data_IF_318727802787
#
_entry.id   IF_318727802787
#
_cell.length_a   1.000
_cell.length_b   1.000
_cell.length_c   1.000
_cell.angle_alpha   90.00
_cell.angle_beta   90.00
_cell.angle_gamma   90.00
#
_symmetry.space_group_name_H-M   'P 1'
#
loop_
_entity.id
_entity.type
_entity.pdbx_description
1 polymer ?
#
# COMPACT_ATOMS: atom_id res chain seq x y z
N UNK A 1 -5.41 -1.79 -1.02
CA UNK A 1 -4.85 -2.23 -2.73
C UNK A 1 -4.53 -3.52 -2.48
N UNK A 2 -2.99 -3.81 -2.56
CA UNK A 2 -2.84 -5.26 -2.66
C UNK A 2 -3.72 -6.21 -2.54
N UNK A 3 -4.07 -6.46 -1.36
CA UNK A 3 -5.12 -7.45 -0.15
C UNK A 3 -6.30 -8.56 -1.27
N UNK A 4 -6.21 -7.81 -2.16
CA UNK A 4 -7.35 -8.62 -3.13
C UNK A 4 -6.68 -9.46 -4.71
N UNK A 5 -5.30 -9.47 -4.28
CA UNK A 5 -3.84 -10.26 -5.07
C UNK A 5 -3.38 -11.68 -3.98
N UNK A 6 -4.27 -12.30 -3.70
CA UNK A 6 -3.66 -13.30 -3.37
C UNK A 6 -2.76 -14.17 -4.51
N UNK A 7 -1.52 -14.45 -4.30
CA UNK A 7 -0.50 -15.11 -5.06
C UNK A 7 -0.39 -16.47 -4.21
N UNK A 8 -1.30 -17.31 -5.45
CA UNK A 8 -1.12 -19.22 -5.01
C UNK A 8 0.57 -19.64 -5.14
N UNK A 9 1.38 -18.96 -5.02
CA UNK A 9 2.74 -19.18 -5.27
C UNK A 9 3.64 -19.29 -3.65
N UNK A 10 2.25 -18.60 -2.91
CA UNK A 10 2.86 -18.59 -1.45
C UNK A 10 3.38 -20.32 -1.29
N UNK A 11 2.40 -21.03 -1.39
CA UNK A 11 2.62 -22.85 -0.60
C UNK A 11 3.96 -23.15 -1.55
N UNK A 12 4.63 -22.80 -2.97
CA UNK A 12 5.45 -23.51 -3.58
C UNK A 12 6.87 -23.19 -3.48
N UNK A 13 6.97 -21.92 -2.83
CA UNK A 13 8.49 -21.37 -2.63
C UNK A 13 8.98 -21.80 -1.33
N UNK A 14 8.49 -22.20 -0.01
CA UNK A 14 8.34 -22.59 0.84
C UNK A 14 8.86 -24.07 1.07
N UNK A 15 8.27 -24.73 0.25
CA UNK A 15 8.62 -26.19 0.41
C UNK A 15 10.27 -26.39 -0.17
N UNK A 16 10.85 -25.70 -1.08
CA UNK A 16 12.66 -26.10 -1.92
C UNK A 16 13.17 -25.43 -0.94
N UNK A 17 12.90 -24.76 0.29
CA UNK A 17 14.40 -24.85 1.00
C UNK A 17 14.70 -25.10 1.97
N UNK A 18 13.72 -26.37 2.72
CA UNK A 18 13.97 -27.52 3.67
C UNK A 18 14.49 -28.40 3.35
N UNK A 19 15.21 -29.58 2.01
CA UNK A 19 15.47 -30.02 1.83
C UNK A 19 17.05 -30.45 1.31
N UNK A 20 17.46 -29.36 2.38
CA UNK A 20 19.30 -29.60 1.96
C UNK A 20 19.83 -29.71 3.84
N UNK A 21 20.99 -31.25 4.29
CA UNK A 21 22.10 -31.33 4.52
C UNK A 21 21.59 -31.36 6.29
N UNK A 22 22.72 -32.50 6.88
CA UNK A 22 22.16 -33.83 7.15
C UNK A 22 22.39 -33.75 8.53
N UNK A 23 22.26 -35.14 9.43
CA UNK A 23 22.69 -35.91 10.65
C UNK A 23 23.75 -35.57 10.69
N UNK A 24 24.48 -35.60 12.06
CA UNK A 24 25.44 -36.20 12.96
C UNK A 24 24.98 -36.74 14.66
N UNK A 25 25.82 -37.30 15.00
CA UNK A 25 25.19 -37.36 16.50
C UNK A 25 26.63 -37.54 16.94
N UNK A 26 27.10 -37.43 18.38
CA UNK A 26 27.21 -38.47 19.38
C UNK A 26 27.55 -37.45 20.80
N UNK A 27 27.36 -38.26 22.14
CA UNK A 27 27.37 -37.67 23.43
C UNK A 27 28.61 -37.44 24.79
N UNK A 28 28.42 -37.43 25.76
CA UNK A 28 29.53 -37.72 26.36
C UNK A 28 29.89 -36.17 26.57
N UNK A 29 30.54 -35.71 28.29
CA UNK A 29 29.67 -35.54 29.54
C UNK A 29 31.06 -35.47 30.54
N UNK A 30 30.85 -34.97 31.94
CA UNK A 30 29.47 -35.16 33.02
C UNK A 30 29.90 -34.10 33.97
N UNK A 31 30.12 -34.43 35.53
CA UNK A 31 31.05 -33.84 36.32
C UNK A 31 30.66 -32.21 37.06
N UNK A 32 30.36 -31.47 37.83
CA UNK A 32 30.35 -32.17 39.47
C UNK A 32 29.59 -31.09 40.15
N UNK A 33 29.46 -31.82 41.69
CA UNK A 33 29.27 -30.63 43.00
C UNK A 33 28.32 -30.07 43.59
N UNK A 34 27.60 -29.99 44.07
CA UNK A 34 26.61 -29.13 45.55
C UNK A 34 27.50 -28.97 46.55
N UNK A 35 26.95 -27.65 47.55
CA UNK A 35 27.26 -27.51 48.62
C UNK A 35 27.78 -27.99 49.64
N UNK A 36 28.74 -26.68 50.36
CA UNK A 36 28.66 -26.51 51.97
C UNK A 36 29.03 -25.51 52.40
N UNK A 37 28.79 -24.23 53.14
CA UNK A 37 28.88 -23.42 54.34
C UNK A 37 30.23 -23.42 54.61
N UNK A 38 31.09 -21.59 55.22
CA UNK A 38 31.06 -20.89 56.24
C UNK A 38 31.09 -19.29 56.70
N UNK A 39 30.90 -19.00 57.82
CA UNK A 39 30.86 -18.09 57.52
C UNK A 39 32.14 -16.53 57.74
N UNK A 40 31.79 -15.32 57.30
CA UNK A 40 32.72 -14.48 58.09
C UNK A 40 32.11 -12.91 57.79
N UNK A 41 32.01 -11.96 58.78
CA UNK A 41 32.07 -10.72 58.97
C UNK A 41 32.89 -9.52 57.95
N UNK A 42 32.78 -8.48 56.94
CA UNK A 42 32.47 -7.51 57.28
C UNK A 42 32.38 -6.47 56.59
N UNK A 43 31.65 -5.11 57.03
CA UNK A 43 31.14 -4.20 56.60
C UNK A 43 31.69 -3.17 55.54
N UNK A 44 31.07 -2.73 54.55
CA UNK A 44 31.09 -1.63 54.41
C UNK A 44 29.35 -0.72 53.32
N UNK A 45 29.54 0.71 53.47
CA UNK A 45 28.41 1.31 52.51
C UNK A 45 28.90 2.47 52.63
N UNK A 46 27.77 3.31 51.39
CA UNK A 46 26.46 3.08 50.84
C UNK A 46 26.99 3.77 49.02
N UNK A 47 26.20 4.03 48.21
CA UNK A 47 25.11 4.97 48.67
C UNK A 47 24.25 5.18 46.89
N UNK A 48 23.15 4.69 46.39
CA UNK A 48 22.24 4.83 45.83
C UNK A 48 20.48 4.12 46.30
N UNK A 49 19.71 4.63 46.61
CA UNK A 49 18.81 5.54 46.12
C UNK A 49 17.80 5.01 44.60
N UNK A 50 16.63 5.14 44.48
CA UNK A 50 15.59 5.57 45.74
C UNK A 50 14.21 4.56 45.32
N UNK A 51 13.31 4.48 46.25
CA UNK A 51 12.30 4.94 46.04
C UNK A 51 11.33 3.08 45.27
N UNK A 52 11.37 2.07 46.41
CA UNK A 52 10.58 1.19 46.09
C UNK A 52 8.78 1.84 46.74
N UNK A 53 7.83 1.58 46.01
CA UNK A 53 6.38 2.16 46.73
C UNK A 53 5.31 1.01 46.53
N UNK A 54 5.59 -0.30 46.46
CA UNK A 54 4.45 -1.10 46.62
C UNK A 54 3.18 -0.62 47.73
N UNK A 55 2.25 -0.33 48.10
CA UNK A 55 1.10 -0.46 48.37
C UNK A 55 -0.26 -0.67 48.11
N UNK A 56 -1.26 -0.63 48.71
CA UNK A 56 -3.19 -0.69 48.26
C UNK A 56 -3.26 -1.62 47.04
N UNK A 57 -4.13 -3.16 47.35
CA UNK A 57 -5.03 -3.50 46.76
C UNK A 57 -5.79 -4.39 48.20
N UNK A 58 -6.35 -4.31 48.31
CA UNK A 58 -6.69 -5.39 49.78
C UNK A 58 -6.96 -7.08 49.57
N UNK A 59 -7.08 -7.99 50.17
CA UNK A 59 -7.29 -8.90 51.24
C UNK A 59 -8.32 -9.49 50.51
N UNK A 60 -8.69 -10.91 50.14
CA UNK A 60 -9.58 -11.91 50.60
C UNK A 60 -8.91 -13.35 49.94
N UNK A 61 -8.97 -14.28 51.28
CA UNK A 61 -8.29 -15.65 51.31
C UNK A 61 -8.97 -16.98 50.95
N UNK A 62 -8.94 -17.17 49.87
CA UNK A 62 -9.65 -18.67 49.81
C UNK A 62 -8.43 -19.71 49.12
N UNK A 63 -8.52 -21.29 49.16
CA UNK A 63 -7.51 -22.42 49.90
C UNK A 63 -7.25 -23.52 48.49
N UNK A 64 -6.25 -23.49 47.71
CA UNK A 64 -5.41 -24.85 47.77
C UNK A 64 -3.94 -24.86 48.33
N UNK A 65 -3.84 -26.08 48.21
CA UNK A 65 -2.69 -27.00 48.43
C UNK A 65 -2.53 -28.26 48.12
N UNK A 66 -1.75 -29.16 47.57
CA UNK A 66 -0.30 -28.47 46.66
C UNK A 66 0.19 -28.78 46.08
N UNK A 67 1.26 -28.25 45.52
CA UNK A 67 2.82 -28.94 44.51
C UNK A 67 2.29 -29.65 42.97
N UNK A 68 2.68 -29.68 42.18
CA UNK A 68 3.83 -29.67 41.02
C UNK A 68 4.62 -29.11 40.44
N UNK A 69 5.44 -28.51 40.76
CA UNK A 69 6.37 -26.96 40.47
C UNK A 69 7.23 -27.65 38.96
N UNK A 70 6.91 -28.56 38.22
CA UNK A 70 7.81 -29.42 37.28
C UNK A 70 7.35 -29.06 36.11
N UNK A 71 6.18 -28.76 35.46
CA UNK A 71 5.95 -29.48 34.42
C UNK A 71 5.74 -27.81 33.36
N UNK A 72 5.07 -26.69 33.90
CA UNK A 72 5.14 -25.35 33.27
C UNK A 72 6.31 -24.91 32.02
N UNK A 73 7.54 -25.72 32.13
CA UNK A 73 8.63 -25.34 31.28
C UNK A 73 8.29 -26.60 29.85
N UNK A 74 7.73 -27.43 30.07
CA UNK A 74 7.58 -28.47 28.94
C UNK A 74 6.46 -28.05 27.87
N UNK A 75 5.76 -27.26 28.54
CA UNK A 75 4.59 -27.47 27.65
C UNK A 75 4.43 -25.99 26.64
N UNK A 76 5.21 -24.88 27.05
CA UNK A 76 5.30 -23.40 26.00
C UNK A 76 6.30 -24.19 24.41
N UNK A 77 7.15 -25.42 24.91
CA UNK A 77 7.87 -25.66 23.29
C UNK A 77 6.70 -26.79 22.79
N UNK A 78 6.00 -27.84 23.70
CA UNK A 78 5.46 -28.41 22.77
C UNK A 78 3.71 -27.86 21.49
N UNK A 79 3.25 -26.67 22.22
CA UNK A 79 2.13 -25.68 21.51
C UNK A 79 2.71 -25.85 20.08
N UNK A 80 4.45 -24.87 20.03
CA UNK A 80 5.31 -24.74 18.90
C UNK A 80 5.00 -25.64 18.10
N UNK A 81 5.94 -27.06 18.39
CA UNK A 81 5.71 -28.17 17.46
C UNK A 81 4.54 -29.31 17.04
N UNK A 82 3.42 -29.32 18.26
CA UNK A 82 2.22 -29.70 17.52
C UNK A 82 1.37 -29.29 16.67
N UNK A 83 1.43 -28.24 16.24
CA UNK A 83 0.60 -26.96 15.04
C UNK A 83 1.10 -27.11 14.28
N UNK A 84 2.57 -28.01 13.38
CA UNK A 84 2.99 -28.42 12.52
C UNK A 84 2.92 -29.03 11.89
N UNK A 85 1.29 -30.19 12.21
CA UNK A 85 0.30 -30.84 10.97
C UNK A 85 -0.78 -29.47 10.64
N UNK A 86 0.28 -28.25 9.82
CA UNK A 86 -0.57 -27.17 9.26
C UNK A 86 -1.06 -28.05 8.18
N UNK A 87 -2.67 -28.66 8.32
CA UNK A 87 -3.37 -29.14 7.00
C UNK A 87 -3.58 -28.15 6.36
N UNK A 88 -2.72 -27.81 5.39
CA UNK A 88 -3.45 -26.97 4.39
C UNK A 88 -3.93 -27.86 3.80
N UNK A 89 -5.35 -27.59 3.74
CA UNK A 89 -6.58 -28.14 2.90
C UNK A 89 -6.18 -27.44 1.65
N UNK A 90 -6.10 -28.35 0.41
CA UNK A 90 -6.12 -27.64 -0.89
C UNK A 90 -7.41 -27.55 -1.42
N UNK A 91 -7.27 -25.74 -0.73
CA UNK A 91 -8.20 -24.61 -1.13
C UNK A 91 -8.78 -25.03 -2.69
N UNK A 92 -10.40 -25.53 -3.08
CA UNK A 92 -10.30 -25.40 -4.66
C UNK A 92 -10.13 -24.76 -5.39
N UNK A 93 -9.84 -24.68 -6.29
CA UNK A 93 -9.05 -23.28 -7.66
C UNK A 93 -10.50 -22.05 -7.04
N UNK A 94 -10.37 -21.56 -7.03
CA UNK A 94 -11.64 -20.46 -7.41
C UNK A 94 -12.46 -20.36 -5.37
N UNK A 95 -11.93 -21.52 -4.75
CA UNK A 95 -13.08 -20.92 -3.60
C UNK A 95 -12.25 -20.43 -2.58
N UNK A 96 -12.76 -19.08 -1.91
CA UNK A 96 -12.15 -18.82 -0.84
C UNK A 96 -12.51 -19.00 0.85
N UNK A 97 -13.07 -19.93 0.82
CA UNK A 97 -13.40 -20.08 1.88
C UNK A 97 -12.33 -20.19 3.29
N UNK A 98 -11.55 -20.98 2.80
CA UNK A 98 -10.05 -20.89 3.61
C UNK A 98 -9.46 -19.22 3.95
N UNK A 99 -9.36 -18.53 2.60
CA UNK A 99 -8.93 -16.90 2.54
C UNK A 99 -9.79 -16.75 3.56
N UNK A 100 -11.32 -16.81 3.29
CA UNK A 100 -11.70 -15.87 4.36
C UNK A 100 -11.78 -16.11 5.79
N UNK A 101 -11.75 -17.30 6.19
CA UNK A 101 -11.44 -17.50 7.57
C UNK A 101 -10.44 -17.04 8.09
N UNK A 102 -9.53 -16.73 7.38
CA UNK A 102 -7.67 -16.48 7.54
C UNK A 102 -8.18 -14.95 7.68
N UNK A 103 -8.56 -14.11 6.94
CA UNK A 103 -8.61 -12.98 6.44
C UNK A 103 -9.92 -11.86 6.57
N UNK A 104 -9.78 -10.56 7.38
CA UNK A 104 -10.69 -9.97 7.64
C UNK A 104 -10.29 -9.24 6.23
N UNK A 105 -11.39 -9.69 5.30
CA UNK A 105 -11.55 -9.00 3.86
C UNK A 105 -13.08 -8.79 3.70
N UNK A 106 -13.28 -7.36 2.96
CA UNK A 106 -14.71 -6.94 3.11
C UNK A 106 -15.19 -8.03 2.35
N UNK A 107 -14.84 -8.28 1.36
CA UNK A 107 -15.22 -9.36 0.05
C UNK A 107 -16.06 -10.75 0.54
N UNK A 108 -15.32 -11.01 2.01
CA UNK A 108 -15.87 -11.86 2.58
C UNK A 108 -17.07 -12.11 3.17
N UNK A 109 -17.48 -11.21 3.65
CA UNK A 109 -19.29 -10.50 3.85
C UNK A 109 -19.77 -10.46 2.60
N UNK A 110 -19.83 -10.95 1.97
CA UNK A 110 -20.82 -11.00 0.63
C UNK A 110 -20.34 -12.43 -0.24
N UNK A 111 -19.70 -13.03 0.14
CA UNK A 111 -19.80 -14.55 -0.42
C UNK A 111 -20.37 -15.81 0.40
N UNK A 112 -20.13 -17.16 0.32
CA UNK A 112 -19.98 -18.23 0.97
C UNK A 112 -21.63 -18.65 1.18
N UNK A 113 -21.60 -19.85 2.12
CA UNK A 113 -23.52 -20.26 2.21
C UNK A 113 -24.09 -19.33 3.02
N UNK A 114 -25.55 -19.01 2.52
CA UNK A 114 -26.40 -18.78 3.18
C UNK A 114 -26.38 -19.49 4.41
N UNK A 115 -26.40 -19.08 5.77
CA UNK A 115 -26.85 -19.63 7.09
C UNK A 115 -27.97 -19.31 7.32
N UNK A 116 -29.28 -20.12 7.60
CA UNK A 116 -30.60 -19.58 7.95
C UNK A 116 -30.46 -19.12 9.43
N UNK A 117 -29.75 -19.36 10.49
CA UNK A 117 -28.96 -18.94 11.80
C UNK A 117 -28.82 -17.51 11.73
N UNK A 118 -28.28 -16.82 10.84
CA UNK A 118 -27.66 -15.71 10.32
C UNK A 118 -28.64 -14.67 9.58
N UNK A 119 -29.77 -15.30 8.69
CA UNK A 119 -29.99 -14.97 8.15
C UNK A 119 -30.13 -13.79 6.96
N UNK A 120 -28.58 -14.48 6.47
CA UNK A 120 -27.70 -13.49 5.41
C UNK A 120 -26.54 -14.44 4.75
N UNK A 121 -25.57 -13.83 3.81
CA UNK A 121 -24.38 -14.14 2.95
C UNK A 121 -23.45 -14.08 3.98
N UNK A 122 -22.11 -14.56 4.03
CA UNK A 122 -21.15 -14.28 4.43
C UNK A 122 -20.28 -15.16 5.47
N UNK A 123 -18.89 -15.07 4.98
CA UNK A 123 -18.23 -16.11 5.88
C UNK A 123 -17.34 -15.09 6.95
N UNK A 124 -17.08 -15.50 7.77
CA UNK A 124 -16.53 -14.35 9.41
C UNK A 124 -15.52 -15.34 9.12
N UNK A 125 -14.39 -14.24 9.35
CA UNK A 125 -12.69 -14.41 9.67
C UNK A 125 -12.90 -15.21 11.38
N UNK A 126 -11.56 -16.13 11.55
CA UNK A 126 -11.34 -16.61 12.87
C UNK A 126 -10.67 -15.59 13.83
N UNK A 127 -9.97 -14.80 13.42
CA UNK A 127 -9.64 -13.70 14.23
C UNK A 127 -9.61 -12.35 13.01
N UNK A 128 -10.23 -11.46 13.79
CA UNK A 128 -10.31 -9.75 13.24
C UNK A 128 -10.04 -8.60 14.61
N UNK A 129 -9.67 -7.52 14.30
CA UNK A 129 -9.28 -6.54 15.43
C UNK A 129 -10.81 -6.17 15.68
N UNK A 130 -11.02 -5.81 17.07
CA UNK A 130 -12.09 -5.06 17.83
C UNK A 130 -12.51 -3.97 17.43
N UNK A 131 -13.77 -3.67 17.08
CA UNK A 131 -14.65 -2.51 17.15
C UNK A 131 -14.30 -1.35 18.31
N UNK A 132 -14.24 0.03 17.94
CA UNK A 132 -14.15 0.38 18.71
C UNK A 132 -15.10 1.63 18.57
N UNK A 133 -15.46 1.77 19.99
CA UNK A 133 -16.90 2.32 20.47
C UNK A 133 -15.97 3.94 20.49
N UNK A 134 -16.97 4.94 19.62
CA UNK A 134 -16.71 6.55 19.70
C UNK A 134 -17.15 7.28 19.25
N UNK A 135 -17.56 8.12 20.59
CA UNK A 135 -18.75 9.09 20.05
C UNK A 135 -19.96 8.54 19.61
N UNK A 136 -20.57 7.62 20.01
CA UNK A 136 -21.56 6.85 19.88
C UNK A 136 -21.91 6.54 18.53
N UNK A 137 -21.04 6.08 17.51
CA UNK A 137 -20.54 5.37 16.51
C UNK A 137 -19.88 4.43 17.44
N UNK A 138 -19.91 3.09 16.37
CA UNK A 138 -19.34 1.57 16.01
C UNK A 138 -18.41 1.70 15.37
N UNK A 139 -16.81 2.17 15.24
CA UNK A 139 -15.96 1.81 14.40
C UNK A 139 -15.19 0.50 14.21
N UNK A 140 -15.54 0.51 13.42
CA UNK A 140 -14.94 -1.16 12.56
C UNK A 140 -13.28 -1.44 12.44
N UNK A 141 -12.77 -2.20 12.47
CA UNK A 141 -11.02 -2.35 12.25
C UNK A 141 -10.17 -0.94 12.69
N UNK A 142 -10.45 0.08 13.14
CA UNK A 142 -9.78 1.27 13.59
C UNK A 142 -8.64 1.55 13.34
N UNK A 143 -7.99 0.21 13.24
CA UNK A 143 -6.41 0.83 12.90
C UNK A 143 -5.81 0.60 11.59
N UNK A 144 -6.58 -0.78 11.01
CA UNK A 144 -6.44 -0.40 9.46
C UNK A 144 -7.09 1.25 8.75
N UNK A 145 -8.08 1.46 9.55
CA UNK A 145 -8.89 2.89 9.19
C UNK A 145 -7.69 3.85 9.34
N UNK A 146 -7.17 3.96 10.50
CA UNK A 146 -6.14 4.90 10.45
C UNK A 146 -4.87 5.04 9.48
N UNK A 147 -4.65 3.95 9.22
CA UNK A 147 -3.84 4.12 7.87
C UNK A 147 -4.09 4.09 6.67
N UNK A 148 -5.14 3.65 6.28
CA UNK A 148 -5.71 4.72 5.20
C UNK A 148 -5.95 6.02 5.28
N UNK A 149 -5.92 6.95 6.59
CA UNK A 149 -6.08 7.89 6.00
C UNK A 149 -4.51 8.93 6.26
N UNK A 150 -3.66 7.44 6.77
CA UNK A 150 -2.31 7.75 6.49
C UNK A 150 -1.77 8.40 5.33
N UNK A 151 -2.36 6.59 4.55
CA UNK A 151 -2.19 6.28 2.89
C UNK A 151 -2.89 7.56 2.30
N UNK A 152 -3.89 8.20 2.33
CA UNK A 152 -4.18 9.59 2.12
C UNK A 152 -3.40 10.72 1.61
N UNK A 153 -3.27 10.75 3.12
CA UNK A 153 -2.16 12.26 3.09
C UNK A 153 -0.99 12.16 2.67
N UNK A 154 -0.15 10.48 2.75
CA UNK A 154 0.96 10.56 1.91
C UNK A 154 0.50 10.75 0.11
N UNK A 155 -0.75 9.71 0.32
CA UNK A 155 -1.09 10.61 -1.27
C UNK A 155 -1.19 11.63 -1.96
N UNK A 156 -1.68 12.79 -1.22
CA UNK A 156 -1.61 13.98 -1.98
C UNK A 156 -0.62 15.08 -1.88
N UNK A 157 0.17 14.11 -0.88
CA UNK A 157 1.80 14.52 -0.93
C UNK A 157 2.77 14.41 -2.36
N UNK A 158 2.56 13.08 -2.97
CA UNK A 158 3.07 12.13 -3.74
C UNK A 158 2.39 13.12 -5.00
N UNK A 159 1.22 13.36 -4.95
CA UNK A 159 0.67 13.78 -5.90
C UNK A 159 0.86 15.77 -6.41
N UNK A 160 1.17 16.27 -5.16
CA UNK A 160 1.81 17.84 -5.53
C UNK A 160 3.24 18.00 -5.83
N UNK A 161 3.99 16.33 -5.38
CA UNK A 161 5.50 16.44 -5.65
C UNK A 161 5.22 16.22 -7.64
N UNK A 162 4.57 15.43 -7.76
CA UNK A 162 4.95 14.66 -9.03
C UNK A 162 3.93 16.17 -10.10
N UNK A 163 2.81 16.72 -9.87
CA UNK A 163 2.89 17.92 -10.11
C UNK A 163 3.71 19.52 -10.41
N UNK A 164 4.48 18.89 -9.04
CA UNK A 164 5.78 20.14 -9.38
C UNK A 164 6.40 19.83 -10.19
N UNK A 165 7.02 19.01 -10.85
CA UNK A 165 7.93 18.78 -12.11
C UNK A 165 7.22 19.22 -13.38
N UNK A 166 7.83 20.23 -14.09
CA UNK A 166 7.04 20.65 -15.73
C UNK A 166 7.20 19.84 -17.02
N UNK A 167 8.03 19.52 -16.40
CA UNK A 167 8.93 18.65 -17.94
C UNK A 167 8.95 16.75 -17.69
N UNK A 168 9.06 16.24 -17.00
CA UNK A 168 9.12 15.22 -16.86
C UNK A 168 8.00 13.82 -17.67
N UNK A 169 8.87 12.88 -17.95
CA UNK A 169 7.87 11.90 -18.93
C UNK A 169 6.87 11.00 -17.73
N UNK A 170 5.75 10.55 -18.66
CA UNK A 170 5.01 9.89 -18.15
C UNK A 170 3.81 10.55 -16.96
N UNK A 171 3.72 11.56 -16.73
CA UNK A 171 3.56 12.37 -16.00
C UNK A 171 1.76 12.56 -15.96
N UNK A 172 1.04 12.71 -16.56
CA UNK A 172 -0.16 12.77 -16.58
C UNK A 172 -0.81 11.02 -16.35
N UNK A 173 -0.06 10.07 -16.95
CA UNK A 173 -0.36 8.60 -16.98
C UNK A 173 -0.30 8.27 -15.49
N UNK A 174 0.98 8.86 -14.89
CA UNK A 174 1.19 8.28 -13.14
C UNK A 174 0.18 9.04 -12.27
N UNK A 175 0.44 10.32 -12.70
CA UNK A 175 -1.01 11.16 -11.58
C UNK A 175 -2.30 10.41 -12.03
N UNK A 176 -2.75 9.72 -12.86
CA UNK A 176 -3.95 8.94 -13.10
C UNK A 176 -4.04 7.99 -12.08
N UNK A 177 -3.14 7.27 -12.21
CA UNK A 177 -2.54 5.85 -10.99
C UNK A 177 -2.55 6.16 -9.47
N UNK A 178 -2.06 7.59 -9.68
CA UNK A 178 -1.87 8.17 -7.34
C UNK A 178 -3.86 8.64 -7.53
N UNK A 179 -4.84 9.06 -8.75
CA UNK A 179 -5.98 9.79 -8.19
C UNK A 179 -6.71 8.17 -8.07
N UNK A 180 -6.23 7.11 -8.77
CA UNK A 180 -6.94 5.59 -8.31
C UNK A 180 -6.73 5.40 -7.34
N UNK A 181 -5.45 5.67 -7.05
CA UNK A 181 -4.87 5.38 -5.54
C UNK A 181 -5.70 5.90 -4.29
N UNK A 182 -5.55 7.20 -4.48
CA UNK A 182 -6.49 8.09 -3.76
C UNK A 182 -7.98 7.72 -3.68
N UNK A 183 -8.67 7.49 -4.59
CA UNK A 183 -9.41 6.88 -4.60
C UNK A 183 -10.17 5.53 -4.04
N UNK A 184 -9.18 4.66 -4.21
CA UNK A 184 -9.32 3.44 -3.71
C UNK A 184 -9.20 3.46 -2.31
N UNK A 185 -8.07 4.50 -2.07
CA UNK A 185 -7.99 3.75 -0.42
C UNK A 185 -9.11 5.04 0.27
N UNK A 186 -9.97 6.03 -0.34
CA UNK A 186 -11.14 6.58 0.39
C UNK A 186 -11.97 5.54 0.24
N UNK A 187 -12.24 5.10 -1.14
CA UNK A 187 -13.58 4.13 -0.71
C UNK A 187 -13.27 2.44 -0.12
N UNK A 188 -11.92 2.27 0.50
CA UNK A 188 -11.55 1.24 1.61
C UNK A 188 -11.67 1.90 2.89
N UNK A 189 -11.33 3.10 3.09
CA UNK A 189 -11.49 3.66 4.38
C UNK A 189 -13.09 3.51 4.71
N UNK A 190 -13.86 3.94 3.92
CA UNK A 190 -15.82 3.87 4.05
C UNK A 190 -15.83 2.44 4.04
N UNK A 191 -15.33 1.42 3.68
CA UNK A 191 -15.87 0.26 3.69
C UNK A 191 -15.72 -0.64 5.35
N UNK A 192 -14.24 -0.35 5.31
CA UNK A 192 -13.27 -1.21 6.07
C UNK A 192 -13.30 -0.21 7.67
N UNK A 193 -13.71 1.02 7.79
CA UNK A 193 -14.13 1.39 9.00
C UNK A 193 -15.67 1.21 9.41
N UNK A 194 -16.58 0.46 8.48
CA UNK A 194 -17.76 0.22 8.70
C UNK A 194 -18.58 1.19 8.61
N UNK A 195 -18.28 2.61 7.85
CA UNK A 195 -19.45 3.79 7.32
C UNK A 195 -20.37 2.99 6.32
N UNK A 196 -20.51 2.00 5.93
CA UNK A 196 -21.25 1.35 4.88
C UNK A 196 -21.02 -0.39 6.39
N UNK A 197 -22.66 -0.29 6.59
CA UNK A 197 -22.52 -1.47 7.78
C UNK A 197 -22.59 -2.96 6.69
N UNK A 198 -22.01 -3.93 7.34
CA UNK A 198 -22.21 -5.11 7.03
C UNK A 198 -23.44 -5.88 6.91
N UNK A 199 -23.95 -6.67 6.17
CA UNK A 199 -25.25 -6.82 5.42
C UNK A 199 -26.30 -6.01 5.54
N UNK A 200 -26.25 -4.60 5.16
CA UNK A 200 -26.61 -3.85 4.59
C UNK A 200 -26.73 -3.71 3.26
N UNK A 201 -28.11 -3.54 2.43
CA UNK A 201 -28.13 -3.18 0.99
C UNK A 201 -27.33 -2.65 0.53
N UNK A 202 -26.62 -1.25 0.42
CA UNK A 202 -25.19 -0.80 -0.17
C UNK A 202 -24.26 -1.19 -0.13
N UNK A 203 -23.78 -2.43 0.59
CA UNK A 203 -22.38 -2.79 1.52
C UNK A 203 -22.01 -3.68 -0.55
N UNK A 204 -22.65 -4.55 -0.83
CA UNK A 204 -22.11 -5.44 -1.70
C UNK A 204 -21.52 -4.24 -2.95
N UNK A 205 -22.50 -3.23 -3.15
CA UNK A 205 -22.08 -2.14 -3.75
C UNK A 205 -20.57 -1.44 -3.90
N UNK A 206 -20.41 -1.25 -2.60
CA UNK A 206 -19.15 -0.28 -2.14
C UNK A 206 -17.81 -1.45 -2.40
N UNK A 207 -18.34 -2.85 -2.05
CA UNK A 207 -16.95 -3.94 -1.94
C UNK A 207 -16.83 -4.06 -3.62
N UNK A 208 -17.94 -4.21 -3.93
CA UNK A 208 -17.74 -4.63 -5.83
C UNK A 208 -16.76 -3.26 -6.27
N UNK A 209 -17.45 -1.71 -5.52
CA UNK A 209 -16.46 -1.19 -6.19
C UNK A 209 -14.26 -0.67 -6.16
N UNK A 210 -14.95 -0.99 -4.66
CA UNK A 210 -13.16 -1.21 -4.19
C UNK A 210 -12.65 -2.54 -4.71
N UNK A 211 -13.30 -3.46 -5.29
CA UNK A 211 -12.57 -4.51 -6.34
C UNK A 211 -12.74 -3.77 -7.29
N UNK A 212 -13.72 -3.37 -8.51
CA UNK A 212 -13.08 -2.70 -9.42
C UNK A 212 -12.20 -1.42 -9.34
N UNK A 213 -12.04 -0.58 -8.08
CA UNK A 213 -10.93 0.02 -7.99
C UNK A 213 -9.67 -0.45 -8.36
N UNK A 214 -9.33 -1.62 -7.55
CA UNK A 214 -8.03 -1.78 -7.12
C UNK A 214 -7.75 -2.68 -8.71
N UNK A 215 -8.27 -3.25 -9.62
CA UNK A 215 -8.04 -4.03 -10.94
C UNK A 215 -7.82 -2.99 -11.67
N UNK A 216 -8.81 -1.76 -11.88
CA UNK A 216 -8.23 -0.55 -12.59
C UNK A 216 -7.19 0.17 -12.64
N UNK A 217 -6.74 -0.15 -11.07
CA UNK A 217 -5.14 0.83 -10.70
C UNK A 217 -4.35 -0.11 -10.84
N UNK A 218 -4.39 -1.56 -11.07
CA UNK A 218 -3.18 -2.54 -11.35
C UNK A 218 -3.17 -2.63 -12.63
N UNK A 219 -4.22 -2.02 -13.83
CA UNK A 219 -4.00 -2.29 -15.34
C UNK A 219 -3.61 -0.88 -15.68
N UNK A 220 -4.15 0.09 -14.88
CA UNK A 220 -3.44 1.50 -15.23
C UNK A 220 -1.55 1.82 -15.18
N UNK A 221 -1.14 0.63 -13.63
CA UNK A 221 0.43 0.49 -13.32
C UNK A 221 0.53 -0.44 -14.69
N UNK A 222 -0.04 -1.54 -15.39
CA UNK A 222 0.44 -1.96 -16.16
C UNK A 222 1.01 -1.07 -17.47
N UNK A 223 -0.58 -0.28 -17.83
CA UNK A 223 -0.34 0.40 -18.73
C UNK A 223 1.21 1.37 -18.67
N UNK A 224 1.08 1.88 -17.44
CA UNK A 224 2.42 2.92 -16.86
C UNK A 224 3.49 2.60 -17.25
N UNK A 225 3.75 0.91 -17.18
CA UNK A 225 5.08 0.13 -17.71
C UNK A 225 5.35 -0.10 -18.91
N UNK A 226 4.36 0.51 -20.30
CA UNK A 226 4.68 0.44 -21.43
C UNK A 226 5.08 1.28 -22.14
N UNK A 227 4.27 2.58 -21.05
CA UNK A 227 4.93 4.30 -21.30
C UNK A 227 6.32 4.57 -21.30
N UNK A 228 7.12 3.87 -20.47
CA UNK A 228 8.44 3.58 -20.40
C UNK A 228 9.46 3.60 -21.68
N UNK A 229 8.66 2.43 -22.43
CA UNK A 229 9.08 1.84 -23.58
C UNK A 229 9.12 2.97 -25.08
N UNK A 230 8.64 4.06 -24.27
CA UNK A 230 8.13 4.99 -25.39
C UNK A 230 8.19 4.39 -26.66
N UNK A 231 6.95 3.12 -26.49
CA UNK A 231 6.24 2.53 -27.87
C UNK A 231 4.82 3.46 -27.86
N UNK A 232 4.20 4.48 -27.15
CA UNK A 232 3.57 5.64 -27.90
C UNK A 232 4.10 6.84 -27.43
N UNK A 233 4.42 7.97 -28.22
CA UNK A 233 4.58 9.14 -27.53
C UNK A 233 3.95 9.89 -25.84
N UNK A 234 4.88 10.35 -25.28
CA UNK A 234 4.34 10.06 -23.95
C UNK A 234 3.38 11.51 -23.84
N UNK A 235 2.66 11.27 -23.11
CA UNK A 235 1.41 12.76 -22.57
C UNK A 235 0.71 13.52 -23.90
N UNK A 236 0.84 12.60 -25.12
CA UNK A 236 -0.30 12.54 -25.95
C UNK A 236 -1.81 12.27 -25.83
N UNK A 237 -2.82 12.82 -26.15
CA UNK A 237 -3.91 12.51 -25.91
C UNK A 237 -4.57 11.01 -26.18
N UNK A 238 -3.33 10.11 -26.77
CA UNK A 238 -3.89 9.21 -27.38
C UNK A 238 -3.14 8.17 -26.33
N UNK A 239 -2.06 8.25 -25.74
CA UNK A 239 -1.64 8.00 -24.27
C UNK A 239 -2.69 7.92 -23.01
N UNK A 240 -2.93 8.86 -23.32
CA UNK A 240 -3.65 9.09 -21.99
C UNK A 240 -4.97 8.46 -21.79
N UNK A 241 -5.59 8.79 -23.05
CA UNK A 241 -7.09 8.02 -23.29
C UNK A 241 -7.13 6.68 -23.18
N UNK A 242 -6.09 5.99 -23.73
CA UNK A 242 -5.85 4.57 -23.79
C UNK A 242 -5.98 4.47 -22.16
N UNK A 243 -5.26 4.70 -21.66
CA UNK A 243 -4.72 4.49 -20.11
C UNK A 243 -6.55 4.59 -19.29
N UNK A 244 -7.10 6.11 -19.72
CA UNK A 244 -8.30 5.87 -19.13
C UNK A 244 -9.29 5.14 -19.36
N UNK A 245 -9.46 4.81 -20.73
CA UNK A 245 -10.63 3.58 -21.01
C UNK A 245 -10.20 1.90 -20.69
N UNK A 246 -8.66 1.46 -20.74
CA UNK A 246 -8.77 0.42 -20.17
C UNK A 246 -8.77 0.52 -18.89
N UNK A 247 -7.85 1.13 -18.23
CA UNK A 247 -8.55 1.42 -16.69
C UNK A 247 -10.10 1.49 -16.39
N UNK A 248 -10.64 2.42 -16.72
CA UNK A 248 -12.10 2.17 -17.15
C UNK A 248 -12.48 0.71 -17.47
N UNK A 249 -12.36 -0.24 -18.50
CA UNK A 249 -12.82 -1.39 -18.83
C UNK A 249 -12.66 -2.36 -17.79
N UNK A 250 -11.29 -2.33 -16.89
CA UNK A 250 -10.97 -3.16 -16.23
C UNK A 250 -11.95 -3.09 -14.42
N UNK A 251 -12.27 -1.80 -14.42
CA UNK A 251 -12.82 -0.94 -13.30
C UNK A 251 -14.70 -2.00 -13.55
N UNK A 252 -14.75 -1.41 -14.40
CA UNK A 252 -16.02 -2.00 -14.95
C UNK A 252 -16.16 -3.64 -15.18
N UNK A 253 -15.80 -4.24 -15.66
CA UNK A 253 -14.97 -5.71 -15.96
C UNK A 253 -15.13 -6.43 -14.37
N UNK A 254 -14.96 -6.04 -13.39
CA UNK A 254 -14.08 -6.62 -12.05
C UNK A 254 -15.68 -5.97 -11.26
N UNK A 255 -15.98 -4.79 -11.50
CA UNK A 255 -17.27 -4.42 -10.53
C UNK A 255 -18.36 -5.28 -11.51
N UNK A 256 -19.02 -5.31 -12.14
CA UNK A 256 -19.75 -6.10 -12.84
C UNK A 256 -19.64 -7.89 -12.30
N UNK A 257 -18.15 -8.42 -12.78
CA UNK A 257 -18.41 -9.82 -11.98
C UNK A 257 -18.56 -9.57 -10.81
N UNK A 258 -17.88 -8.86 -9.82
CA UNK A 258 -18.33 -8.73 -8.31
C UNK A 258 -19.60 -8.45 -7.92
N UNK A 259 -20.13 -7.97 -8.28
CA UNK A 259 -21.45 -7.54 -7.63
C UNK A 259 -22.45 -8.47 -8.59
N UNK A 260 -22.19 -9.23 -9.63
CA UNK A 260 -23.26 -10.38 -9.71
C UNK A 260 -22.88 -11.75 -9.56
N UNK A 261 -21.69 -12.13 -9.03
CA UNK A 261 -21.25 -12.70 -7.66
C UNK A 261 -22.01 -12.27 -6.67
N UNK A 262 -22.21 -11.35 -6.23
CA UNK A 262 -22.88 -11.08 -4.86
C UNK A 262 -24.29 -11.00 -4.82
N UNK A 263 -25.37 -10.44 -5.92
CA UNK A 263 -25.91 -10.80 -6.18
C UNK A 263 -27.10 -11.85 -7.26
N UNK A 264 -26.18 -12.72 -7.06
CA UNK A 264 -26.62 -13.91 -7.87
C UNK A 264 -27.10 -13.63 -9.29
N UNK A 265 -26.28 -13.24 -10.03
CA UNK A 265 -27.11 -12.93 -11.06
C UNK A 265 -25.99 -12.91 -12.46
N UNK A 266 -26.62 -13.44 -13.80
CA UNK A 266 -25.17 -13.69 -14.79
C UNK A 266 -25.18 -15.43 -14.49
N UNK A 267 -25.68 -16.02 -13.85
CA UNK A 267 -24.98 -17.61 -12.85
C UNK A 267 -24.09 -17.35 -12.51
N UNK A 268 -23.37 -16.42 -12.00
CA UNK A 268 -22.68 -16.21 -10.62
C UNK A 268 -23.75 -16.02 -9.30
N UNK A 269 -22.92 -16.75 -8.35
CA UNK A 269 -23.72 -16.32 -7.12
C UNK A 269 -22.08 -16.65 -5.87
N UNK A 270 -22.99 -16.05 -4.83
CA UNK A 270 -21.82 -16.26 -3.82
C UNK A 270 -21.31 -17.77 -2.86
N UNK A 271 -21.69 -18.54 -3.54
CA UNK A 271 -21.54 -20.27 -3.60
C UNK A 271 -20.43 -21.09 -4.99
N UNK A 272 -20.90 -19.79 -5.83
CA UNK A 272 -19.33 -20.19 -7.09
C UNK A 272 -18.48 -18.97 -7.32
N UNK A 273 -17.28 -18.63 -6.44
CA UNK A 273 -16.44 -17.75 -6.50
C UNK A 273 -15.12 -17.74 -7.50
N UNK A 274 -15.55 -18.49 -8.56
CA UNK A 274 -14.69 -19.27 -9.62
C UNK A 274 -14.55 -18.36 -10.45
N UNK A 275 -15.91 -17.29 -10.75
CA UNK A 275 -15.53 -16.15 -11.57
C UNK A 275 -14.29 -14.84 -11.02
N UNK A 276 -14.74 -14.67 -9.69
CA UNK A 276 -13.97 -13.73 -8.66
C UNK A 276 -12.84 -13.99 -8.72
N UNK A 277 -12.62 -15.17 -8.49
CA UNK A 277 -11.13 -15.36 -8.35
C UNK A 277 -10.31 -14.97 -9.41
N UNK A 278 -10.63 -15.74 -10.62
CA UNK A 278 -9.88 -15.50 -11.53
C UNK A 278 -9.85 -14.03 -11.89
N UNK A 279 -10.67 -13.01 -12.11
CA UNK A 279 -10.49 -11.58 -12.33
C UNK A 279 -9.79 -10.77 -11.24
N UNK A 280 -10.07 -10.96 -9.82
CA UNK A 280 -9.49 -10.42 -8.81
C UNK A 280 -8.31 -10.72 -8.57
N UNK A 281 -7.72 -12.28 -8.55
CA UNK A 281 -6.65 -12.46 -7.69
C UNK A 281 -5.68 -12.84 -8.83
N UNK A 282 -6.23 -13.38 -10.26
CA UNK A 282 -5.06 -14.67 -10.85
C UNK A 282 -5.14 -13.44 -11.78
N UNK A 283 -5.95 -12.75 -12.38
CA UNK A 283 -5.32 -11.37 -13.49
C UNK A 283 -5.18 -10.70 -13.09
N UNK A 284 -5.20 -9.44 -11.96
CA UNK A 284 -4.20 -8.64 -11.19
C UNK A 284 -2.92 -8.86 -10.84
N UNK A 285 -2.48 -10.29 -10.04
CA UNK A 285 -1.36 -11.34 -10.26
C UNK A 285 -0.34 -10.86 -11.74
N UNK A 286 -1.18 -11.51 -13.10
CA UNK A 286 -0.43 -11.94 -14.08
C UNK A 286 0.03 -10.24 -14.70
N UNK A 287 -1.29 -9.14 -14.60
CA UNK A 287 -0.42 -7.45 -14.93
C UNK A 287 0.03 -7.32 -13.87
N UNK A 288 0.45 -7.70 -12.86
CA UNK A 288 1.52 -7.02 -11.98
C UNK A 288 3.07 -7.96 -11.99
N UNK A 289 3.02 -9.15 -12.37
CA UNK A 289 4.22 -9.84 -12.45
C UNK A 289 4.60 -9.06 -14.23
N UNK A 290 4.23 -8.62 -14.97
CA UNK A 290 4.29 -8.34 -16.13
C UNK A 290 5.20 -6.87 -15.73
N UNK A 291 4.33 -6.26 -15.24
CA UNK A 291 4.70 -4.91 -14.82
C UNK A 291 6.11 -4.97 -14.37
N UNK A 292 6.14 -5.84 -13.18
CA UNK A 292 7.64 -5.71 -12.73
C UNK A 292 8.25 -6.37 -13.57
N UNK A 293 8.44 -7.15 -14.85
CA UNK A 293 9.80 -7.76 -15.30
C UNK A 293 9.91 -6.66 -16.39
N UNK A 294 8.53 -6.12 -16.93
CA UNK A 294 8.72 -4.96 -17.98
C UNK A 294 9.88 -3.98 -17.31
N UNK A 295 9.30 -3.17 -15.73
CA UNK A 295 10.14 -2.40 -15.26
C UNK A 295 12.17 -2.85 -14.97
N UNK A 296 12.09 -4.20 -15.07
CA UNK A 296 13.41 -4.95 -14.94
C UNK A 296 14.16 -4.94 -16.30
N UNK A 297 13.24 -5.11 -17.08
CA UNK A 297 13.95 -5.10 -18.63
C UNK A 297 14.37 -3.25 -19.13
N UNK A 298 13.77 -2.44 -19.17
CA UNK A 298 13.47 -1.16 -19.17
C UNK A 298 14.60 -0.53 -18.27
N UNK A 299 15.00 -0.99 -17.19
CA UNK A 299 16.35 -0.37 -16.40
C UNK A 299 17.49 -0.96 -16.35
N UNK A 300 17.33 -2.18 -16.70
CA UNK A 300 18.34 -3.24 -17.11
C UNK A 300 19.36 -3.23 -18.77
N UNK A 301 18.04 -2.95 -19.55
CA UNK A 301 18.69 -2.21 -21.32
C UNK A 301 18.73 -1.37 -21.12
N UNK A 302 17.96 -0.14 -21.32
CA UNK A 302 17.75 1.48 -21.34
C UNK A 302 18.66 2.12 -20.52
N UNK A 303 18.53 2.26 -19.39
CA UNK A 303 18.87 3.25 -18.04
C UNK A 303 20.86 2.26 -17.97
N UNK A 304 21.47 3.79 -17.62
CA UNK A 304 22.77 3.28 -17.23
C UNK A 304 22.70 3.00 -15.68
N UNK A 305 21.86 4.15 -15.42
CA UNK A 305 21.74 4.14 -13.42
C UNK A 305 21.25 2.90 -13.05
N UNK A 306 21.46 2.22 -11.93
CA UNK A 306 20.82 1.01 -11.68
C UNK A 306 20.30 0.87 -10.38
N UNK A 307 20.17 2.62 -9.52
CA UNK A 307 20.08 2.70 -8.13
C UNK A 307 18.29 2.78 -8.51
N UNK A 308 17.33 3.14 -9.52
CA UNK A 308 15.66 2.23 -9.93
C UNK A 308 15.44 0.98 -9.77
N UNK A 309 16.32 -0.24 -9.80
CA UNK A 309 16.40 -1.45 -9.37
C UNK A 309 16.47 -1.65 -8.10
N UNK A 310 17.00 -0.66 -7.16
CA UNK A 310 16.45 -1.18 -5.46
C UNK A 310 15.37 -0.62 -5.50
N UNK A 311 14.45 0.42 -5.90
CA UNK A 311 13.25 0.97 -5.53
C UNK A 311 12.16 -0.32 -5.97
N UNK A 312 12.47 -0.74 -7.32
CA UNK A 312 11.43 -1.92 -7.73
C UNK A 312 11.90 -2.89 -6.84
N UNK A 313 12.92 -3.85 -6.26
CA UNK A 313 13.34 -5.14 -5.67
C UNK A 313 12.72 -4.23 -3.83
N UNK A 314 12.37 -3.02 -3.71
CA UNK A 314 11.85 -3.03 -2.21
C UNK A 314 10.17 -3.08 -2.43
N UNK A 315 9.71 -2.38 -3.52
CA UNK A 315 8.45 -1.90 -3.56
C UNK A 315 7.56 -3.89 -3.97
N UNK A 316 8.66 -4.39 -4.58
CA UNK A 316 8.35 -6.08 -4.80
C UNK A 316 8.26 -6.58 -3.22
N UNK A 317 8.89 -6.04 -2.69
CA UNK A 317 9.37 -7.22 -1.13
C UNK A 317 8.28 -6.54 -0.20
N UNK A 318 8.01 -5.57 0.23
CA UNK A 318 6.98 -4.73 0.90
C UNK A 318 5.71 -5.59 -0.11
N UNK A 319 5.21 -5.57 -0.90
CA UNK A 319 4.13 -6.03 -1.36
C UNK A 319 4.10 -7.51 -1.18
N UNK A 320 4.89 -8.41 -1.47
CA UNK A 320 5.06 -10.05 -1.39
C UNK A 320 5.08 -9.81 0.20
N UNK A 321 5.83 -9.59 1.41
CA UNK A 321 5.68 -9.60 3.12
C UNK A 321 4.27 -8.85 3.17
N UNK A 322 3.46 -8.32 2.70
CA UNK A 322 2.00 -7.79 2.91
C UNK A 322 0.84 -8.94 2.56
N UNK A 323 1.24 -9.28 1.42
CA UNK A 323 0.64 -10.60 1.31
C UNK A 323 0.62 -11.34 2.24
N UNK A 324 1.98 -12.09 2.52
CA UNK A 324 2.13 -13.21 3.68
C UNK A 324 2.02 -13.29 4.82
N UNK A 325 1.50 -11.54 5.45
CA UNK A 325 1.25 -11.38 6.75
C UNK A 325 -0.07 -11.72 6.70
N UNK A 326 -1.06 -10.87 5.58
CA UNK A 326 -2.35 -11.06 5.64
C UNK A 326 -2.85 -12.38 5.19
N UNK A 327 -2.25 -13.79 4.21
CA UNK A 327 -2.79 -14.76 3.73
C UNK A 327 -2.56 -15.75 5.08
N UNK A 328 -1.28 -15.72 5.69
CA UNK A 328 -0.85 -16.59 6.49
C UNK A 328 -0.57 -16.58 7.58
N UNK A 329 -0.39 -15.13 8.20
CA UNK A 329 -0.46 -15.20 9.47
C UNK A 329 -0.86 -13.83 10.27
N UNK A 330 -2.61 -14.20 9.27
CA UNK A 330 -3.26 -12.54 10.35
C UNK A 330 -3.71 -13.41 11.25
N UNK A 331 -3.99 -14.98 11.31
CA UNK A 331 -4.95 -15.34 12.86
C UNK A 331 -3.80 -15.13 13.90
N UNK A 332 -2.72 -15.84 13.79
CA UNK A 332 -1.63 -15.63 14.73
C UNK A 332 -1.32 -14.87 15.53
N UNK A 333 -1.10 -13.33 14.24
CA UNK A 333 -1.02 -11.60 14.59
C UNK A 333 -1.86 -11.04 15.40
N UNK A 334 -2.98 -11.43 15.44
CA UNK A 334 -4.46 -11.16 15.54
C UNK A 334 -4.31 -11.44 17.40
N UNK A 335 -4.22 -12.67 17.24
CA UNK A 335 -4.39 -13.54 18.86
C UNK A 335 -3.16 -13.19 19.28
N UNK A 336 -2.18 -12.91 18.90
CA UNK A 336 -0.47 -12.72 19.79
C UNK A 336 -0.88 -11.35 20.38
N UNK A 337 -1.39 -10.20 19.14
CA UNK A 337 -2.07 -8.68 19.63
C UNK A 337 -3.65 -8.38 20.69
N UNK A 338 -3.79 -9.64 20.71
CA UNK A 338 -5.45 -9.39 21.97
C UNK A 338 -6.44 -8.63 21.27
N UNK A 339 -5.99 -9.14 19.94
CA UNK A 339 -7.16 -8.32 19.14
C UNK A 339 -7.24 -7.12 18.79
N UNK A 340 -6.39 -6.16 19.31
CA UNK A 340 -5.95 -4.59 19.19
C UNK A 340 -5.62 -4.22 17.74
N UNK A 341 -5.11 -5.34 16.90
CA UNK A 341 -4.24 -5.42 15.42
C UNK A 341 -4.48 -6.72 14.64
N UNK A 342 -4.81 -6.60 13.69
CA UNK A 342 -4.78 -7.61 12.72
C UNK A 342 -3.50 -7.36 11.35
N UNK A 343 -3.94 -8.38 10.18
CA UNK A 343 -3.21 -9.15 9.19
C UNK A 343 -3.29 -7.85 8.14
N UNK A 344 -4.48 -7.03 8.07
CA UNK A 344 -5.48 -5.98 7.42
C UNK A 344 -4.44 -4.52 7.89
N UNK A 345 -3.88 -4.32 9.20
CA UNK A 345 -3.87 -3.24 9.66
C UNK A 345 -1.89 -3.43 8.64
N UNK A 346 -1.01 -4.31 8.82
CA UNK A 346 -0.08 -4.94 8.68
C UNK A 346 0.31 -4.68 6.99
N UNK A 347 -0.87 -4.66 6.65
CA UNK A 347 -1.02 -5.24 5.15
C UNK A 347 -1.31 -3.51 4.23
N UNK A 348 -2.25 -2.86 4.73
CA UNK A 348 -2.35 -2.07 4.67
C UNK A 348 -0.72 -0.84 4.67
N UNK A 349 0.04 -0.49 5.80
CA UNK A 349 1.29 -0.24 5.81
C UNK A 349 2.19 -0.47 4.52
N UNK A 350 2.30 -2.28 4.39
CA UNK A 350 2.84 -2.77 3.35
C UNK A 350 2.88 -2.55 2.03
N UNK A 351 1.19 -2.21 1.78
CA UNK A 351 0.58 -1.33 0.42
C UNK A 351 1.32 0.18 0.20
N UNK A 352 1.03 0.46 0.98
CA UNK A 352 1.53 2.12 1.28
C UNK A 352 2.96 2.28 1.03
N UNK A 353 3.60 1.33 1.50
CA UNK A 353 5.38 1.43 1.05
C UNK A 353 5.45 1.19 -0.24
N UNK A 354 4.84 0.21 -0.33
CA UNK A 354 5.17 -0.65 -2.33
C UNK A 354 4.93 0.34 -3.25
N UNK A 355 3.91 1.13 -2.77
CA UNK A 355 3.23 2.35 -3.78
C UNK A 355 4.14 3.87 -3.38
N UNK A 356 5.17 4.24 -2.14
CA UNK A 356 5.84 4.57 -2.06
C UNK A 356 7.51 4.30 -2.93
N UNK A 357 7.64 3.43 -3.11
CA UNK A 357 8.69 2.58 -3.85
C UNK A 357 8.09 3.42 -5.15
N UNK A 358 6.87 2.80 -6.09
CA UNK A 358 6.51 2.50 -7.24
C UNK A 358 6.54 4.65 -7.76
N UNK A 359 6.06 5.15 -6.57
CA UNK A 359 6.48 7.24 -6.55
C UNK A 359 8.31 7.26 -6.84
N UNK A 360 9.10 6.51 -5.75
CA UNK A 360 10.47 6.98 -5.90
C UNK A 360 11.19 5.92 -7.31
N UNK A 361 10.38 4.98 -7.76
CA UNK A 361 10.97 4.25 -9.09
C UNK A 361 10.85 5.82 -9.94
N UNK A 362 9.26 6.08 -10.25
CA UNK A 362 9.11 6.62 -11.19
C UNK A 362 9.90 8.34 -10.83
N UNK A 363 10.17 8.56 -10.22
CA UNK A 363 10.88 10.19 -9.56
C UNK A 363 12.19 10.17 -9.97
N UNK A 364 12.92 8.73 -9.86
CA UNK A 364 14.63 8.14 -9.93
C UNK A 364 14.28 8.63 -11.61
N UNK A 365 13.87 7.61 -12.18
CA UNK A 365 13.77 7.95 -13.75
C UNK A 365 13.53 9.53 -14.63
N UNK A 366 13.19 10.63 -13.75
CA UNK A 366 12.83 11.74 -13.81
C UNK A 366 13.49 12.78 -13.48
N UNK A 367 14.84 12.36 -12.93
CA UNK A 367 16.15 13.16 -12.31
C UNK A 367 16.46 14.27 -13.06
N UNK A 368 17.17 13.93 -14.51
CA UNK A 368 17.39 14.23 -15.73
C UNK A 368 17.20 15.44 -16.54
N UNK A 369 15.12 15.11 -16.55
CA UNK A 369 14.63 16.27 -17.08
C UNK A 369 14.42 17.73 -16.08
N UNK A 370 15.20 17.92 -14.56
CA UNK A 370 15.13 18.87 -13.87
C UNK A 370 16.54 20.23 -14.00
N UNK A 371 17.70 19.23 -14.46
CA UNK A 371 19.36 20.18 -14.84
C UNK A 371 18.85 20.95 -15.68
N UNK A 372 18.51 20.79 -16.83
CA UNK A 372 18.14 22.15 -17.83
C UNK A 372 16.97 23.29 -17.42
N UNK A 373 16.24 23.03 -16.69
CA UNK A 373 15.23 23.87 -16.27
C UNK A 373 15.53 25.13 -15.16
N UNK A 374 17.31 24.56 -14.62
CA UNK A 374 17.84 26.02 -13.97
C UNK A 374 18.63 26.91 -14.48
N UNK A 375 18.62 27.08 -16.04
CA UNK A 375 19.26 27.70 -17.07
C UNK A 375 18.87 29.28 -17.15
N UNK A 376 17.42 29.83 -17.18
CA UNK A 376 16.30 30.43 -17.18
C UNK A 376 16.89 31.54 -16.61
N UNK A 377 17.53 31.67 -15.08
CA UNK A 377 17.72 32.77 -14.56
C UNK A 377 19.79 32.46 -15.16
N UNK A 378 20.05 32.96 -16.18
CA UNK A 378 21.29 33.76 -16.49
C UNK A 378 21.18 34.72 -15.76
N UNK A 379 22.42 34.62 -14.85
CA UNK A 379 22.83 35.97 -13.93
C UNK A 379 23.57 36.54 -15.37
N UNK A 380 22.57 37.83 -15.13
CA UNK A 380 23.31 39.01 -15.99
C UNK A 380 24.43 39.81 -15.79
N UNK A 381 25.78 38.79 -15.90
CA UNK A 381 27.13 39.66 -15.52
C UNK A 381 26.88 40.81 -16.44
N UNK A 382 26.53 41.72 -16.03
CA UNK A 382 26.69 43.48 -16.42
C UNK A 382 28.22 43.07 -16.39
N UNK A 383 28.70 43.43 -17.88
CA UNK A 383 30.14 43.73 -18.24
C UNK A 383 30.11 45.43 -18.41
N UNK A 384 29.72 45.78 -17.52
CA UNK A 384 29.79 47.43 -17.51
C UNK A 384 30.52 48.28 -17.18
N UNK A 385 31.70 47.44 -16.78
CA UNK A 385 32.82 48.07 -16.41
C UNK A 385 34.41 47.74 -17.35
N UNK A 386 34.33 48.17 -18.42
CA UNK A 386 35.55 47.61 -19.68
C UNK A 386 35.47 48.93 -20.96
N UNK A 387 34.79 50.32 -20.35
CA UNK A 387 34.54 51.12 -21.31
C UNK A 387 35.79 52.40 -20.52
N UNK A 388 36.75 52.85 -20.95
CA UNK A 388 37.98 54.08 -20.66
C UNK A 388 37.12 55.24 -20.59
N UNK A 389 37.24 56.33 -19.39
CA UNK A 389 36.14 56.99 -19.14
C UNK A 389 36.40 58.63 -20.13
N UNK A 390 37.31 58.52 -21.27
CA UNK A 390 37.67 59.66 -22.15
C UNK A 390 36.68 59.87 -22.89
N UNK A 391 35.80 59.19 -23.36
CA UNK A 391 34.74 59.52 -23.67
C UNK A 391 33.21 60.19 -23.49
N UNK A 392 33.61 60.40 -22.50
CA UNK A 392 32.81 60.91 -21.23
C UNK A 392 32.17 62.32 -21.43
N UNK A 393 32.58 62.69 -22.62
CA UNK A 393 32.66 64.48 -23.19
C UNK A 393 32.12 65.13 -24.08
N UNK A 394 30.69 64.36 -25.13
CA UNK A 394 30.18 64.82 -26.01
C UNK A 394 28.73 64.62 -26.24
N UNK A 395 27.98 64.61 -25.36
CA UNK A 395 26.76 64.60 -24.93
C UNK A 395 26.56 66.42 -25.14
N UNK A 396 26.10 66.69 -26.05
CA UNK A 396 25.99 68.42 -26.40
C UNK A 396 24.67 68.04 -27.66
N UNK A 397 23.82 68.42 -27.35
CA UNK A 397 22.51 68.33 -28.16
C UNK A 397 22.45 68.03 -30.09
N UNK A 398 21.31 66.83 -29.73
CA UNK A 398 20.73 66.77 -31.05
C UNK A 398 19.23 66.88 -30.49
N UNK A 399 18.23 67.59 -30.81
CA UNK A 399 16.65 67.44 -30.64
C UNK A 399 16.00 67.11 -31.54
N UNK A 400 15.32 65.63 -31.31
CA UNK A 400 14.45 65.18 -32.25
C UNK A 400 12.94 65.46 -31.92
N UNK A 401 12.12 65.86 -33.22
CA UNK A 401 10.87 66.97 -33.13
C UNK A 401 9.75 66.18 -33.03
N UNK A 402 10.33 64.64 -33.29
CA UNK A 402 9.25 63.97 -33.78
C UNK A 402 9.36 62.38 -32.68
N UNK A 403 9.08 62.63 -31.48
CA UNK A 403 9.12 61.61 -30.59
C UNK A 403 8.22 61.40 -29.62
N UNK A 404 6.67 61.79 -29.76
CA UNK A 404 6.15 61.83 -28.99
C UNK A 404 5.29 59.97 -29.04
N UNK A 405 5.46 59.17 -28.13
CA UNK A 405 4.87 59.66 -26.26
C UNK A 405 4.40 58.12 -25.66
N UNK A 406 4.65 58.02 -24.50
CA UNK A 406 4.32 56.64 -23.79
C UNK A 406 2.64 56.66 -23.21
N UNK A 407 1.77 55.68 -23.38
CA UNK A 407 0.88 56.00 -22.73
C UNK A 407 -0.47 54.84 -23.37
N UNK A 408 -0.62 53.74 -22.49
CA UNK A 408 -1.37 52.76 -23.10
C UNK A 408 -1.59 52.49 -23.86
N UNK A 409 -1.66 50.67 -23.92
CA UNK A 409 -3.06 50.04 -22.98
C UNK A 409 -3.32 48.72 -22.71
N UNK A 410 -4.15 48.28 -21.93
CA UNK A 410 -4.75 46.52 -21.89
C UNK A 410 -5.46 46.29 -23.16
N UNK A 411 -5.76 44.91 -23.29
CA UNK A 411 -7.11 44.55 -24.25
C UNK A 411 -7.19 43.08 -23.82
N UNK A 412 -7.73 43.06 -22.80
CA UNK A 412 -8.50 41.75 -22.86
C UNK A 412 -9.37 41.42 -23.96
N UNK A 413 -9.78 40.21 -24.28
CA UNK A 413 -10.64 40.15 -25.70
C UNK A 413 -12.00 39.57 -24.88
N UNK A 414 -13.00 40.14 -25.08
CA UNK A 414 -14.29 39.55 -25.98
C UNK A 414 -14.86 39.56 -27.00
N UNK A 415 -14.85 38.71 -28.11
CA UNK A 415 -15.95 38.62 -29.12
C UNK A 415 -17.82 39.00 -28.55
N UNK A 416 -18.54 39.01 -29.22
CA UNK A 416 -18.90 38.68 -30.77
C UNK A 416 -19.76 39.74 -31.45
N UNK A 417 -19.71 38.87 -32.57
CA UNK A 417 -20.92 39.35 -33.91
C UNK A 417 -21.73 41.13 -34.44
N UNK A 418 -21.85 40.70 -35.50
CA UNK A 418 -22.95 41.21 -36.67
C UNK A 418 -23.12 40.65 -38.30
N UNK A 419 -24.03 41.08 -38.34
CA UNK A 419 -24.63 40.42 -39.86
C UNK A 419 -24.62 41.38 -40.84
N UNK A 420 -24.36 40.95 -42.22
CA UNK A 420 -24.72 41.23 -43.87
C UNK A 420 -24.60 42.44 -44.26
N UNK A 421 -24.55 43.13 -45.47
CA UNK A 421 -25.28 43.04 -46.76
C UNK A 421 -24.06 42.92 -48.18
N UNK A 422 -24.80 42.33 -48.92
CA UNK A 422 -24.29 42.50 -50.02
C UNK A 422 -22.88 43.10 -51.06
N UNK A 423 -22.46 43.03 -52.11
CA UNK A 423 -23.24 42.60 -53.35
C UNK A 423 -23.37 41.70 -53.89
#
# INVERSE_FOLDING_TARGET
MFNYIGLPLAGTLLWNLNTSKPTHSTPYDDDDDDDDDDDDDDNEQPLTALLDFDSIIPTKKERCRPTSEHQTLSQGVRIIAENSRFTLAMSGFGDFSDICRNTPLPLCGSIGPSTEVRGGVGIEPDCYARNIELANTIIFEGAASAMHIVALVMTVIMILHIRGKFTAVGRKEVLMFFYLYMLLSFVSLCVDAGVIPPASDPFPYFVSAQNGLTSAMITCLLINGFVGFQLYEDGTPVSVWLLRITSLLAFILSFMVSLATFMRWAGLGPTNTVGLFVVLYLLNAIQLFIYVVMQILLVTRTLQDRWPLGDIAFGVFFFVVGQVILYAFNTQICQAMSHYLDGLFFATICNLLGVMMVYKYWDSITREDLEFSVGTRMNNWEVKELLPEDDRRTTVYADDPYGQGSGYDNSYSPSPARYSTKY
#
